data_IF_610177037712
#
_entry.id   IF_610177037712
#
_cell.length_a   1.000
_cell.length_b   1.000
_cell.length_c   1.000
_cell.angle_alpha   90.00
_cell.angle_beta   90.00
_cell.angle_gamma   90.00
#
_symmetry.space_group_name_H-M   'P 1'
#
loop_
_entity.id
_entity.type
_entity.pdbx_description
1 polymer ?
#
# COMPACT_ATOMS: atom_id res chain seq x y z
N UNK A 1 -17.23 -3.95 4.58
CA UNK A 1 -18.37 -3.50 4.67
C UNK A 1 -19.42 -4.22 4.24
N UNK A 2 -19.83 -4.68 2.90
CA UNK A 2 -20.27 -5.58 2.22
C UNK A 2 -20.63 -6.95 3.04
N UNK A 3 -19.42 -7.57 3.41
CA UNK A 3 -19.67 -9.06 4.36
C UNK A 3 -19.96 -8.42 5.40
N UNK A 4 -19.56 -7.76 6.23
CA UNK A 4 -19.12 -7.24 7.91
C UNK A 4 -19.76 -5.74 8.43
N UNK A 5 -20.73 -5.35 7.83
CA UNK A 5 -21.53 -4.32 7.86
C UNK A 5 -20.72 -2.92 7.65
N UNK A 6 -20.84 -1.95 8.00
CA UNK A 6 -20.22 -0.66 8.01
C UNK A 6 -19.42 -0.58 9.37
N UNK A 7 -19.06 -0.95 10.26
CA UNK A 7 -18.32 -0.53 11.17
C UNK A 7 -17.57 -2.19 11.61
N UNK A 8 -17.11 -2.70 10.50
CA UNK A 8 -16.34 -3.86 10.80
C UNK A 8 -14.90 -3.86 11.59
N UNK A 9 -14.43 -2.46 10.90
CA UNK A 9 -13.10 -2.18 11.26
C UNK A 9 -12.56 -1.79 13.00
N UNK A 10 -14.08 -2.19 13.65
CA UNK A 10 -13.79 -1.71 15.15
C UNK A 10 -14.55 -3.07 15.93
N UNK A 11 -14.79 -4.09 14.97
CA UNK A 11 -15.13 -5.65 15.72
C UNK A 11 -14.00 -6.10 16.07
N UNK A 12 -13.75 -6.64 17.74
CA UNK A 12 -12.73 -7.10 18.08
C UNK A 12 -12.78 -8.78 17.40
N UNK A 13 -14.17 -8.92 17.57
CA UNK A 13 -13.84 -10.50 17.18
C UNK A 13 -13.28 -10.75 15.03
N UNK A 14 -12.81 -9.64 14.90
CA UNK A 14 -12.69 -9.70 13.22
C UNK A 14 -10.98 -9.52 12.84
N UNK A 15 -10.21 -9.54 14.33
CA UNK A 15 -8.73 -9.01 14.29
C UNK A 15 -8.28 -10.85 14.55
N UNK A 16 -7.22 -10.60 14.05
CA UNK A 16 -6.44 -11.89 14.44
C UNK A 16 -5.59 -11.88 15.70
N UNK A 17 -5.37 -10.66 16.13
CA UNK A 17 -4.43 -10.32 17.68
C UNK A 17 -4.78 -8.99 17.84
N UNK A 18 -5.48 -9.05 19.14
CA UNK A 18 -6.46 -7.99 20.08
C UNK A 18 -5.63 -6.90 20.55
N UNK A 19 -3.95 -7.17 20.96
CA UNK A 19 -3.40 -6.00 21.19
C UNK A 19 -2.74 -5.24 19.56
N UNK A 20 -2.08 -5.60 18.67
CA UNK A 20 -2.38 -5.02 17.23
C UNK A 20 -3.84 -4.43 17.09
N UNK A 21 -5.11 -4.64 17.25
CA UNK A 21 -5.99 -4.33 16.90
C UNK A 21 -6.72 -2.53 17.89
N UNK A 22 -5.70 -3.28 19.09
CA UNK A 22 -5.99 -1.60 20.11
C UNK A 22 -5.09 -0.90 19.76
N UNK A 23 -4.11 -1.17 19.06
CA UNK A 23 -2.72 -0.27 18.60
C UNK A 23 -3.42 0.11 17.23
N UNK A 24 -4.06 -0.37 16.59
CA UNK A 24 -4.72 0.41 15.67
C UNK A 24 -5.87 1.13 15.22
N UNK A 25 -6.75 0.54 16.16
CA UNK A 25 -7.66 1.56 16.92
C UNK A 25 -7.22 3.41 17.76
N UNK A 26 -6.26 3.08 18.09
CA UNK A 26 -5.50 4.40 18.68
C UNK A 26 -5.05 5.20 17.52
N UNK A 27 -4.23 4.33 16.52
CA UNK A 27 -4.33 5.29 15.06
C UNK A 27 -4.91 5.97 14.33
N UNK A 28 -6.57 5.06 14.48
CA UNK A 28 -7.19 5.51 13.47
C UNK A 28 -8.10 7.19 14.45
N UNK A 29 -8.26 6.91 15.99
CA UNK A 29 -9.00 7.78 16.58
C UNK A 29 -7.78 8.37 16.60
N UNK A 30 -6.90 9.06 16.52
CA UNK A 30 -5.67 10.06 16.57
C UNK A 30 -6.06 11.07 15.18
N UNK A 31 -5.65 9.98 14.11
CA UNK A 31 -6.20 10.23 12.60
C UNK A 31 -7.51 11.29 12.40
N UNK A 32 -8.53 10.93 12.82
CA UNK A 32 -9.82 11.45 13.05
C UNK A 32 -10.00 12.43 14.19
N UNK A 33 -9.37 12.40 15.18
CA UNK A 33 -9.20 13.41 16.15
C UNK A 33 -8.25 14.90 15.57
N UNK A 34 -7.55 14.57 14.48
CA UNK A 34 -6.81 15.80 13.41
C UNK A 34 -7.17 15.84 12.28
N UNK A 35 -8.31 15.56 12.18
CA UNK A 35 -9.07 15.69 10.48
C UNK A 35 -10.10 16.33 10.97
N UNK A 36 -10.09 17.13 10.20
CA UNK A 36 -10.35 18.99 9.71
C UNK A 36 -11.68 18.75 8.45
N UNK A 37 -11.90 17.76 7.57
CA UNK A 37 -13.40 17.14 6.75
C UNK A 37 -14.30 17.67 7.47
N UNK A 38 -15.03 18.31 6.37
CA UNK A 38 -16.56 18.99 6.77
C UNK A 38 -17.16 17.82 7.37
N UNK A 39 -17.10 16.67 6.28
CA UNK A 39 -18.14 14.99 6.69
C UNK A 39 -18.03 14.19 8.24
N UNK A 40 -16.62 14.76 8.55
CA UNK A 40 -16.31 14.44 9.89
C UNK A 40 -16.79 15.35 10.84
N UNK A 41 -17.09 16.77 10.95
CA UNK A 41 -17.22 17.42 11.86
C UNK A 41 -18.79 17.41 11.73
N UNK A 42 -19.74 17.15 10.35
CA UNK A 42 -21.20 17.01 10.39
C UNK A 42 -21.11 15.59 11.03
N UNK A 43 -20.65 14.72 10.99
CA UNK A 43 -20.33 12.99 11.52
C UNK A 43 -20.81 13.42 13.26
N UNK A 44 -19.81 14.09 13.77
CA UNK A 44 -19.74 14.28 14.99
C UNK A 44 -20.98 15.06 16.10
N UNK A 45 -21.42 15.98 14.57
CA UNK A 45 -22.68 17.09 15.32
C UNK A 45 -23.78 16.00 15.37
N UNK A 46 -24.00 15.28 14.41
CA UNK A 46 -25.33 14.62 13.92
C UNK A 46 -25.36 13.04 15.22
N UNK A 47 -24.49 12.63 15.48
CA UNK A 47 -24.42 11.62 15.80
C UNK A 47 -23.59 11.10 17.02
N UNK A 48 -23.76 10.88 18.33
CA UNK A 48 -23.27 10.56 19.30
C UNK A 48 -23.15 9.54 19.63
N UNK A 49 -23.58 8.55 18.99
CA UNK A 49 -23.13 6.60 18.92
C UNK A 49 -23.51 6.35 17.37
N UNK A 50 -22.38 5.28 16.80
CA UNK A 50 -21.25 5.10 17.14
C UNK A 50 -20.23 5.85 16.90
N UNK A 51 -19.01 6.08 18.44
CA UNK A 51 -17.92 6.92 18.29
C UNK A 51 -17.25 7.50 16.56
N UNK A 52 -16.98 6.05 15.75
CA UNK A 52 -16.51 6.03 14.92
C UNK A 52 -17.45 6.56 13.72
N UNK A 53 -17.29 7.18 12.77
CA UNK A 53 -17.86 7.19 11.82
C UNK A 53 -17.76 5.23 10.76
N UNK A 54 -18.72 5.58 9.66
CA UNK A 54 -18.79 4.68 9.05
C UNK A 54 -17.68 4.21 8.44
N UNK A 55 -17.12 3.15 7.72
CA UNK A 55 -15.82 2.08 7.30
C UNK A 55 -15.26 3.35 5.86
N UNK A 56 -16.13 3.93 5.15
CA UNK A 56 -16.08 4.62 4.00
C UNK A 56 -15.54 5.72 4.20
N UNK A 57 -16.17 6.17 5.44
CA UNK A 57 -15.68 7.64 5.93
C UNK A 57 -14.27 8.05 6.97
N UNK A 58 -14.17 6.53 7.71
CA UNK A 58 -13.10 6.12 8.38
C UNK A 58 -11.67 5.79 8.36
N UNK A 59 -11.86 5.24 6.90
CA UNK A 59 -10.68 4.43 6.66
C UNK A 59 -10.07 5.28 4.90
N UNK A 60 -10.90 6.63 4.40
CA UNK A 60 -10.77 7.67 3.28
C UNK A 60 -10.02 8.48 4.68
N UNK A 61 -10.03 8.61 5.66
CA UNK A 61 -8.74 9.43 6.08
C UNK A 61 -7.68 8.55 6.68
N UNK A 62 -7.51 7.49 6.70
CA UNK A 62 -6.93 6.56 7.57
C UNK A 62 -5.76 6.79 6.61
N UNK A 63 -4.23 7.27 7.09
CA UNK A 63 -3.22 6.69 6.52
C UNK A 63 -2.74 5.04 5.78
N UNK A 64 -1.97 5.02 5.03
CA UNK A 64 -1.66 4.21 4.36
C UNK A 64 -0.91 2.78 5.05
N UNK A 65 -0.03 3.48 6.01
CA UNK A 65 0.11 2.97 7.21
C UNK A 65 -0.76 2.21 8.25
N UNK A 66 -1.27 3.18 8.52
CA UNK A 66 -2.91 2.33 9.23
C UNK A 66 -3.53 1.32 8.46
N UNK A 67 -3.84 1.39 7.04
CA UNK A 67 -5.12 0.98 6.28
C UNK A 67 -4.00 -0.34 6.21
N UNK A 68 -2.79 -0.75 5.69
CA UNK A 68 -2.02 -1.78 5.93
C UNK A 68 -1.77 -2.90 6.91
N UNK A 69 -1.75 -2.42 8.19
CA UNK A 69 -1.93 -2.52 9.77
C UNK A 69 -2.62 -3.09 10.09
N UNK A 70 -4.29 -2.52 9.38
CA UNK A 70 -5.69 -2.92 9.76
C UNK A 70 -5.98 -4.09 8.68
N UNK A 71 -5.64 -4.31 7.67
CA UNK A 71 -5.58 -5.63 6.57
C UNK A 71 -4.72 -6.75 6.90
N UNK A 72 -3.51 -6.35 7.35
CA UNK A 72 -2.41 -7.58 8.28
C UNK A 72 -3.47 -8.13 9.40
N UNK A 73 -4.06 -7.44 9.76
CA UNK A 73 -4.60 -7.62 11.58
C UNK A 73 -6.00 -8.61 11.37
N UNK A 74 -6.19 -8.63 10.26
CA UNK A 74 -7.72 -8.28 9.90
C UNK A 74 -7.94 -10.57 9.81
N UNK A 75 -8.77 -10.71 10.34
CA UNK A 75 -9.22 -12.49 10.60
C UNK A 75 -9.33 -13.15 9.22
N UNK A 76 -10.41 -12.60 8.91
CA UNK A 76 -10.99 -13.37 7.79
C UNK A 76 -10.56 -13.17 6.16
N UNK A 77 -9.72 -14.32 5.94
CA UNK A 77 -8.51 -14.61 5.18
C UNK A 77 -9.68 -14.91 3.66
N UNK A 78 -10.62 -15.32 3.84
CA UNK A 78 -11.57 -15.55 2.81
C UNK A 78 -11.87 -14.06 2.09
N UNK A 79 -12.11 -13.52 2.72
CA UNK A 79 -12.41 -11.63 2.18
C UNK A 79 -10.84 -11.21 1.85
N UNK A 80 -10.17 -11.31 2.50
CA UNK A 80 -8.53 -10.74 2.13
C UNK A 80 -7.94 -11.42 0.73
N UNK A 81 -8.45 -12.73 0.78
CA UNK A 81 -7.96 -13.55 -0.47
C UNK A 81 -8.81 -12.56 -2.17
N UNK A 82 -9.98 -12.56 -1.83
CA UNK A 82 -10.94 -11.73 -2.76
C UNK A 82 -10.37 -10.21 -2.70
N UNK A 83 -9.81 -9.64 -1.85
CA UNK A 83 -9.41 -8.39 -1.94
C UNK A 83 -7.82 -8.32 -2.44
N UNK A 84 -7.44 -8.95 -2.68
CA UNK A 84 -5.57 -9.81 -3.20
C UNK A 84 -6.17 -9.97 -4.68
N UNK A 85 -7.12 -10.52 -4.90
CA UNK A 85 -7.21 -10.92 -6.33
C UNK A 85 -7.86 -9.82 -6.89
N UNK A 86 -8.34 -8.50 -6.34
CA UNK A 86 -9.35 -7.87 -7.28
C UNK A 86 -7.65 -6.57 -7.84
N UNK A 87 -6.52 -6.80 -7.37
CA UNK A 87 -4.77 -6.26 -7.53
C UNK A 87 -4.51 -7.83 -8.35
N UNK A 88 -5.10 -8.63 -8.62
CA UNK A 88 -4.23 -9.79 -9.65
C UNK A 88 -3.42 -10.29 -9.22
N UNK A 89 -3.65 -10.55 -7.53
CA UNK A 89 -2.55 -10.89 -6.89
C UNK A 89 -3.20 -12.38 -6.40
N UNK A 90 -2.14 -13.94 -6.32
CA UNK A 90 -2.42 -14.97 -5.93
C UNK A 90 -2.84 -15.26 -4.65
N UNK A 91 -2.32 -14.41 -3.73
CA UNK A 91 -2.45 -14.54 -2.30
C UNK A 91 -2.46 -13.45 -1.20
N UNK A 92 -3.13 -13.50 -0.20
CA UNK A 92 -3.40 -12.28 0.61
C UNK A 92 -2.00 -11.84 1.46
N UNK A 93 -0.86 -13.22 1.77
CA UNK A 93 -0.13 -12.57 1.66
C UNK A 93 1.04 -11.48 1.45
N UNK A 94 1.02 -11.85 -0.22
CA UNK A 94 1.79 -10.67 -1.24
C UNK A 94 1.11 -9.51 -1.22
N UNK A 95 -0.18 -9.36 -1.14
CA UNK A 95 -0.67 -7.86 -0.68
C UNK A 95 0.26 -7.19 0.23
N UNK A 96 -0.21 -8.10 1.42
CA UNK A 96 0.45 -7.90 3.01
C UNK A 96 1.56 -7.39 2.85
N UNK A 97 2.33 -8.01 2.48
CA UNK A 97 3.63 -7.66 2.13
C UNK A 97 4.31 -6.84 1.38
N UNK A 98 3.33 -6.36 -0.19
CA UNK A 98 3.53 -4.87 -1.01
C UNK A 98 3.18 -4.15 0.18
N UNK A 99 1.83 -4.11 1.08
CA UNK A 99 1.32 -2.87 1.43
C UNK A 99 2.22 -2.18 2.44
N UNK A 100 3.09 -2.97 3.25
CA UNK A 100 4.28 -2.64 4.28
C UNK A 100 5.63 -2.44 3.15
N UNK A 101 5.54 -2.51 2.62
CA UNK A 101 6.95 -1.92 1.46
C UNK A 101 6.47 -0.84 1.07
N UNK A 102 5.41 -0.19 0.55
CA UNK A 102 4.89 0.69 -0.04
C UNK A 102 4.97 1.96 1.17
N UNK A 103 4.39 1.23 2.05
CA UNK A 103 4.29 2.17 2.96
C UNK A 103 5.26 3.23 3.82
N UNK A 104 6.77 1.89 3.56
CA UNK A 104 7.93 2.24 4.00
C UNK A 104 8.33 3.64 2.90
N UNK A 105 8.22 2.76 1.64
CA UNK A 105 8.35 4.03 0.40
C UNK A 105 7.59 5.31 0.84
N UNK A 106 6.71 5.69 0.51
CA UNK A 106 5.33 6.63 0.88
C UNK A 106 5.72 7.41 1.67
N UNK A 107 6.79 6.81 3.48
CA UNK A 107 6.93 7.77 3.91
C UNK A 107 8.09 8.23 4.40
N UNK A 108 9.21 8.03 3.55
CA UNK A 108 10.58 8.33 2.86
C UNK A 108 9.94 9.33 2.26
N UNK A 109 9.14 9.36 1.19
CA UNK A 109 8.89 10.88 0.27
C UNK A 109 8.31 11.59 1.08
N UNK A 110 7.23 11.35 2.13
CA UNK A 110 6.59 12.38 2.68
C UNK A 110 6.89 12.56 3.75
N UNK A 111 8.30 12.40 4.08
CA UNK A 111 9.16 13.38 5.04
C UNK A 111 10.84 13.33 4.18
N UNK A 112 10.44 13.82 3.14
CA UNK A 112 11.64 14.24 1.93
C UNK A 112 12.74 13.55 1.94
N UNK A 113 12.73 12.06 2.70
CA UNK A 113 14.05 11.71 3.18
C UNK A 113 14.54 11.07 1.62
N UNK A 114 15.86 10.84 1.69
CA UNK A 114 16.51 10.46 0.71
C UNK A 114 16.11 8.77 0.12
N UNK A 115 16.04 9.15 -1.03
CA UNK A 115 15.60 7.34 -1.42
C UNK A 115 16.73 6.70 -2.79
N UNK A 116 17.73 7.34 -3.50
CA UNK A 116 18.72 7.34 -4.15
C UNK A 116 19.77 6.25 -2.76
N UNK A 117 20.42 5.74 -3.34
CA UNK A 117 21.04 4.68 -2.97
C UNK A 117 20.74 4.39 -1.53
N UNK A 118 19.71 4.12 -1.13
CA UNK A 118 18.63 3.58 0.23
C UNK A 118 18.40 2.38 -0.02
N UNK A 119 18.79 1.22 1.53
CA UNK A 119 18.50 0.35 1.94
C UNK A 119 17.18 0.29 2.31
N UNK A 120 15.61 -0.27 2.14
CA UNK A 120 14.39 -0.44 2.59
C UNK A 120 14.59 -1.69 3.57
N UNK A 121 13.94 -1.45 4.45
CA UNK A 121 13.72 -2.43 5.61
C UNK A 121 12.73 -3.43 5.25
N UNK A 122 11.53 -3.06 4.88
CA UNK A 122 10.44 -3.84 3.98
C UNK A 122 10.78 -4.45 2.82
N UNK A 123 11.38 -5.70 2.97
CA UNK A 123 11.37 -5.93 1.00
C UNK A 123 10.03 -6.87 0.97
N UNK A 124 9.37 -5.90 -0.56
CA UNK A 124 8.05 -6.67 -1.08
C UNK A 124 8.54 -8.22 -1.44
N UNK A 125 7.45 -8.94 -1.13
CA UNK A 125 7.13 -10.58 -1.56
C UNK A 125 7.27 -10.46 -3.40
N UNK A 126 8.22 -10.63 -3.80
CA UNK A 126 8.14 -10.70 -5.41
C UNK A 126 7.88 -11.75 -5.38
N UNK A 127 6.92 -12.12 -6.87
CA UNK A 127 5.85 -13.64 -6.46
C UNK A 127 6.20 -13.48 -8.43
N UNK A 128 7.15 -14.51 -8.34
CA UNK A 128 7.11 -14.87 -10.21
C UNK A 128 6.29 -15.58 -10.82
N UNK A 129 4.58 -15.86 -10.07
CA UNK A 129 3.78 -16.60 -10.73
C UNK A 129 2.66 -15.51 -10.30
N UNK A 130 3.30 -13.99 -10.87
CA UNK A 130 1.65 -13.20 -10.68
C UNK A 130 1.18 -12.95 -12.24
N UNK A 131 -0.01 -13.16 -12.63
CA UNK A 131 -0.44 -12.72 -14.12
C UNK A 131 -0.32 -11.47 -14.55
N UNK A 132 -0.26 -11.99 -15.42
CA UNK A 132 0.18 -10.36 -17.09
C UNK A 132 1.57 -9.89 -16.93
N UNK A 133 1.90 -9.21 -17.24
CA UNK A 133 3.40 -8.32 -16.98
C UNK A 133 4.18 -8.44 -15.78
N UNK A 134 5.04 -8.96 -15.54
CA UNK A 134 5.63 -8.84 -14.66
C UNK A 134 6.87 -8.69 -15.27
N UNK A 135 7.99 -8.65 -14.32
CA UNK A 135 9.50 -8.49 -14.37
C UNK A 135 10.58 -9.37 -14.47
N UNK A 136 11.88 -10.08 -14.89
CA UNK A 136 12.32 -11.23 -14.42
C UNK A 136 12.84 -10.68 -12.82
N UNK A 137 13.26 -11.48 -12.42
CA UNK A 137 13.10 -11.03 -10.71
C UNK A 137 14.60 -12.35 -9.85
N UNK A 138 14.97 -12.04 -11.04
CA UNK A 138 16.54 -12.95 -10.53
C UNK A 138 17.64 -12.00 -10.98
N UNK A 139 18.31 -11.49 -10.12
CA UNK A 139 18.86 -10.29 -8.86
C UNK A 139 18.53 -8.85 -8.88
N UNK A 140 16.85 -9.26 -8.90
CA UNK A 140 16.67 -7.80 -8.40
C UNK A 140 16.86 -7.41 -6.64
N UNK A 141 17.38 -6.71 -6.04
CA UNK A 141 17.60 -6.46 -5.05
C UNK A 141 16.04 -6.26 -4.10
N UNK A 142 15.51 -7.17 -3.53
CA UNK A 142 13.58 -6.92 -3.39
C UNK A 142 14.00 -5.41 -2.13
N UNK A 143 15.27 -5.10 -1.57
CA UNK A 143 15.34 -3.79 0.05
C UNK A 143 15.51 -2.58 -1.41
N UNK A 144 15.95 -2.40 -2.44
CA UNK A 144 16.15 -1.42 -3.01
C UNK A 144 14.24 -0.88 -3.74
N UNK A 145 14.93 0.50 -4.53
CA UNK A 145 13.49 1.46 -4.77
C UNK A 145 12.80 0.57 -5.66
N UNK A 146 13.32 0.07 -6.46
CA UNK A 146 13.18 -0.55 -8.23
C UNK A 146 11.69 -1.87 -7.38
N UNK A 147 12.53 -2.77 -6.47
CA UNK A 147 11.70 -3.97 -6.61
C UNK A 147 9.95 -2.93 -6.13
N UNK A 148 10.12 -1.80 -5.01
CA UNK A 148 8.81 -1.25 -4.73
C UNK A 148 7.94 -0.65 -5.90
N UNK A 149 8.58 -0.05 -6.73
CA UNK A 149 8.36 0.36 -7.98
C UNK A 149 7.87 -0.53 -8.80
N UNK A 150 8.17 -1.52 -9.17
CA UNK A 150 7.60 -3.01 -9.74
C UNK A 150 6.10 -3.05 -9.31
N UNK A 151 6.21 -3.30 -7.58
CA UNK A 151 5.00 -3.12 -7.16
C UNK A 151 3.87 -2.32 -7.38
N UNK A 152 4.10 -1.48 -7.02
CA UNK A 152 3.09 -0.26 -7.11
C UNK A 152 2.81 0.01 -9.22
N UNK A 153 3.78 -0.28 -10.30
CA UNK A 153 3.29 -0.60 -11.44
C UNK A 153 2.33 -1.35 -12.06
N UNK A 154 2.73 -2.54 -11.07
CA UNK A 154 1.61 -3.74 -11.02
C UNK A 154 0.37 -3.71 -10.41
N UNK A 155 0.05 -2.97 -9.54
CA UNK A 155 -0.89 -2.81 -8.74
C UNK A 155 -1.70 -1.72 -9.71
N UNK A 156 -1.11 -0.17 -9.90
CA UNK A 156 -1.63 0.66 -11.14
C UNK A 156 -2.02 0.18 -12.43
N UNK A 157 -1.33 -0.80 -13.06
CA UNK A 157 -1.92 -1.66 -14.07
C UNK A 157 -3.17 -2.32 -13.82
N UNK A 158 -3.57 -2.85 -12.76
CA UNK A 158 -4.85 -3.78 -12.36
C UNK A 158 -5.62 -2.68 -11.71
N UNK A 159 -5.69 -1.60 -11.71
CA UNK A 159 -6.84 -0.60 -11.70
C UNK A 159 -6.53 0.25 -13.20
N UNK A 160 -5.65 0.14 -13.57
CA UNK A 160 -6.24 1.21 -15.14
C UNK A 160 -5.01 2.37 -15.43
N UNK A 161 -4.43 2.60 -14.36
CA UNK A 161 -3.40 3.75 -13.93
C UNK A 161 -2.14 3.60 -14.27
N UNK A 162 -1.53 2.27 -14.46
CA UNK A 162 -0.06 1.97 -14.77
C UNK A 162 0.72 2.84 -15.93
N UNK A 163 0.01 3.50 -17.01
CA UNK A 163 0.62 3.82 -17.92
C UNK A 163 1.04 4.89 -16.88
N UNK A 164 0.79 5.72 -16.97
CA UNK A 164 0.65 7.03 -16.27
C UNK A 164 1.71 7.15 -15.13
N UNK A 165 1.99 6.53 -14.62
CA UNK A 165 3.27 6.19 -13.35
C UNK A 165 4.51 5.79 -14.04
N UNK A 166 4.00 4.55 -14.73
CA UNK A 166 5.79 4.13 -15.96
C UNK A 166 6.35 5.12 -16.52
N UNK A 167 5.48 6.35 -17.27
CA UNK A 167 6.17 7.24 -18.19
C UNK A 167 6.51 8.35 -17.48
N UNK A 168 6.29 8.86 -16.19
CA UNK A 168 6.54 9.82 -15.21
C UNK A 168 7.88 9.38 -14.61
N UNK A 169 7.98 8.03 -14.10
CA UNK A 169 8.95 7.29 -13.34
C UNK A 169 10.14 7.50 -14.75
N UNK A 170 9.63 7.25 -15.93
CA UNK A 170 10.47 7.18 -17.01
C UNK A 170 10.89 8.63 -17.13
N UNK A 171 10.28 9.56 -17.33
CA UNK A 171 10.54 10.65 -17.28
C UNK A 171 11.91 11.42 -16.50
N UNK A 172 10.97 11.13 -15.06
CA UNK A 172 12.00 11.49 -14.46
C UNK A 172 13.95 11.09 -14.14
N UNK A 173 14.04 9.78 -14.25
CA UNK A 173 14.75 8.90 -14.46
C UNK A 173 16.07 9.75 -15.95
N UNK A 174 15.23 10.43 -17.00
CA UNK A 174 15.55 10.90 -18.47
C UNK A 174 16.19 12.22 -17.52
N UNK A 175 15.22 12.89 -16.61
CA UNK A 175 15.58 14.73 -16.50
C UNK A 175 16.42 14.61 -15.86
N UNK A 176 17.04 13.73 -15.04
CA UNK A 176 18.12 13.86 -14.09
C UNK A 176 19.54 12.56 -13.87
N UNK A 177 19.94 12.74 -15.21
CA UNK A 177 21.11 11.65 -15.48
C UNK A 177 22.08 11.55 -14.76
N UNK A 178 22.80 12.58 -13.80
CA UNK A 178 23.40 12.60 -12.57
C UNK A 178 22.92 11.42 -11.31
N UNK A 179 21.36 10.81 -11.39
CA UNK A 179 21.38 9.91 -10.43
C UNK A 179 21.30 8.67 -11.45
N UNK A 180 22.14 7.75 -10.68
CA UNK A 180 22.15 6.44 -11.24
C UNK A 180 21.24 5.70 -10.30
N UNK A 181 20.78 4.76 -11.78
CA UNK A 181 19.26 4.18 -11.16
C UNK A 181 19.76 2.87 -10.95
N UNK A 182 20.82 2.16 -11.43
CA UNK A 182 21.60 0.89 -10.34
C UNK A 182 21.78 0.75 -8.81
N UNK A 183 21.99 2.43 -8.84
CA UNK A 183 21.97 2.71 -7.08
C UNK A 183 20.84 2.16 -6.56
N UNK A 184 19.53 2.10 -7.16
CA UNK A 184 18.58 2.58 -6.66
C UNK A 184 18.02 1.08 -6.96
N UNK A 185 18.70 -0.06 -7.58
CA UNK A 185 18.23 -1.50 -7.87
C UNK A 185 18.02 -1.82 -9.21
N UNK A 186 17.45 -0.32 -10.16
CA UNK A 186 16.96 -0.74 -11.61
C UNK A 186 18.36 -1.72 -12.09
N UNK A 187 18.08 -2.59 -13.00
CA UNK A 187 18.66 -3.60 -13.97
C UNK A 187 18.81 -2.59 -15.20
N UNK A 188 20.06 -2.88 -15.55
CA UNK A 188 20.58 -2.42 -17.09
C UNK A 188 19.44 -1.99 -18.00
N UNK A 189 18.51 -3.06 -18.46
CA UNK A 189 17.96 -2.95 -19.68
C UNK A 189 16.10 -2.60 -18.65
N UNK A 190 15.96 -2.54 -17.21
CA UNK A 190 14.49 -2.39 -16.99
C UNK A 190 13.02 -2.39 -17.42
N UNK A 191 13.63 -0.98 -18.83
CA UNK A 191 13.11 -0.35 -19.43
C UNK A 191 12.10 -1.30 -20.70
N UNK A 192 13.05 -2.49 -20.53
CA UNK A 192 12.57 -3.59 -21.60
C UNK A 192 12.11 -4.83 -21.00
N UNK A 193 11.69 -4.62 -19.71
CA UNK A 193 11.00 -5.80 -18.77
C UNK A 193 9.32 -5.73 -19.57
N UNK A 194 8.71 -6.74 -19.38
CA UNK A 194 6.95 -6.70 -19.88
C UNK A 194 6.23 -5.64 -19.08
N UNK A 195 6.64 -5.62 -17.74
CA UNK A 195 5.73 -4.22 -16.91
C UNK A 195 6.16 -2.73 -17.03
N UNK A 196 7.27 -2.77 -17.57
CA UNK A 196 7.35 -1.78 -17.96
C UNK A 196 7.63 -1.06 -19.58
N UNK A 197 6.44 -1.83 -20.38
CA UNK A 197 6.32 -1.21 -21.48
C UNK A 197 5.45 -0.75 -21.97
#
# INVERSE_FOLDING_TARGET
>A
SLAHGPFWFFDTSLADDEHKFIENMNSIDRELQRCKEDFIKEHRRNYDKPIFPPAWKTLELASFGTLSKLYYNFSDKKLKKRVARQFNLPQHEVLESWMRSVTVLRNCCAHHSRLWNRYLSNAPQMNASLRGAWVNIDGVDANKVYAIACCIAYWLDSMGYGLDFKNELKSLLVSYPQVDPAAMGFPENWISEPLWR
#
